data_IF_966892707549
#
_entry.id   IF_966892707549
#
_cell.length_a   1.000
_cell.length_b   1.000
_cell.length_c   1.000
_cell.angle_alpha   90.00
_cell.angle_beta   90.00
_cell.angle_gamma   90.00
#
_symmetry.space_group_name_H-M   'P 1'
#
loop_
_entity.id
_entity.type
_entity.pdbx_description
1 polymer ?
#
# COMPACT_ATOMS: atom_id res chain seq x y z
N UNK A 1 -1.70 -43.29 -31.41
CA UNK A 1 -0.19 -42.81 -30.57
C UNK A 1 0.70 -42.14 -30.94
N UNK A 2 1.00 -41.05 -30.75
CA UNK A 2 1.31 -40.29 -29.00
C UNK A 2 1.05 -39.21 -29.32
N UNK A 3 -0.02 -39.18 -27.57
CA UNK A 3 -0.01 -37.74 -27.48
C UNK A 3 1.24 -37.17 -26.92
N UNK A 4 1.42 -35.81 -27.16
CA UNK A 4 2.56 -35.00 -26.57
C UNK A 4 1.74 -33.86 -25.53
N UNK A 5 1.76 -34.58 -24.48
CA UNK A 5 1.66 -33.32 -22.99
C UNK A 5 1.81 -31.74 -23.34
N UNK A 6 0.31 -31.41 -22.80
CA UNK A 6 0.25 -30.42 -22.55
C UNK A 6 1.01 -29.83 -21.02
N UNK A 7 1.65 -29.11 -21.61
CA UNK A 7 2.41 -28.07 -20.30
C UNK A 7 1.48 -27.27 -19.94
N UNK A 8 0.80 -28.06 -18.90
CA UNK A 8 -0.15 -26.96 -17.63
C UNK A 8 0.95 -25.84 -17.41
N UNK A 9 0.89 -24.99 -16.99
CA UNK A 9 1.69 -23.99 -16.94
C UNK A 9 1.21 -23.82 -14.89
N UNK A 10 1.67 -24.69 -14.53
CA UNK A 10 1.58 -23.80 -12.64
C UNK A 10 2.00 -22.56 -12.49
N UNK A 11 1.13 -21.98 -12.85
CA UNK A 11 1.17 -20.66 -12.26
C UNK A 11 0.40 -20.65 -11.10
N UNK A 12 1.25 -21.14 -10.03
CA UNK A 12 1.22 -21.26 -8.61
C UNK A 12 0.41 -19.48 -8.28
N UNK A 13 -0.82 -19.56 -7.62
CA UNK A 13 -1.36 -18.29 -7.32
C UNK A 13 0.24 -17.32 -6.52
N UNK A 14 0.92 -16.98 -7.26
CA UNK A 14 1.37 -15.97 -6.73
C UNK A 14 0.74 -14.52 -6.24
N UNK A 15 0.32 -14.39 -4.92
CA UNK A 15 -0.70 -13.21 -4.22
C UNK A 15 -0.20 -12.16 -5.13
N UNK A 16 -1.17 -11.57 -5.53
CA UNK A 16 -0.80 -10.06 -6.68
C UNK A 16 -0.03 -9.17 -5.65
N UNK A 17 1.23 -8.94 -5.42
CA UNK A 17 1.70 -8.27 -5.16
C UNK A 17 1.01 -7.14 -4.56
N UNK A 18 0.82 -6.43 -2.96
CA UNK A 18 0.00 -5.64 -2.29
C UNK A 18 0.57 -4.31 -3.34
N UNK A 19 -1.02 -3.72 -3.68
CA UNK A 19 -0.58 -2.50 -4.23
C UNK A 19 0.20 -1.30 -3.34
N UNK A 20 1.31 -0.92 -4.28
CA UNK A 20 2.14 -0.18 -3.52
C UNK A 20 1.59 1.38 -3.95
N UNK A 21 0.70 1.47 -4.52
CA UNK A 21 0.34 2.92 -5.54
C UNK A 21 -0.72 3.98 -4.06
N UNK A 22 -0.23 5.17 -4.40
CA UNK A 22 -1.26 6.33 -3.85
C UNK A 22 -1.10 7.43 -4.68
N UNK A 23 -2.26 8.08 -5.20
CA UNK A 23 -2.47 8.80 -5.95
C UNK A 23 -0.69 9.22 -7.15
N UNK A 24 -0.86 7.85 -7.64
CA UNK A 24 0.16 7.15 -8.81
C UNK A 24 1.28 7.62 -8.37
N UNK A 25 1.86 7.78 -7.23
CA UNK A 25 2.96 7.56 -6.55
C UNK A 25 3.23 6.17 -5.70
N UNK A 26 4.69 5.39 -6.19
CA UNK A 26 4.94 3.80 -5.82
C UNK A 26 5.00 4.43 -4.43
N UNK A 27 4.86 3.59 -3.18
CA UNK A 27 4.96 4.46 -1.81
C UNK A 27 6.20 3.25 -1.14
N UNK A 28 6.54 1.93 -2.01
CA UNK A 28 7.49 1.24 -1.37
C UNK A 28 9.23 1.39 -2.11
N UNK A 29 8.41 2.32 -3.34
CA UNK A 29 10.07 3.01 -4.07
C UNK A 29 10.05 4.35 -3.97
N UNK A 30 9.26 5.02 -2.91
CA UNK A 30 9.17 6.60 -2.42
C UNK A 30 10.28 6.67 -1.00
N UNK A 31 11.09 7.46 -1.44
CA UNK A 31 11.67 7.95 0.09
C UNK A 31 11.07 9.10 0.93
N UNK A 32 11.27 9.06 2.33
CA UNK A 32 10.52 10.11 3.05
C UNK A 32 10.34 11.01 2.37
N UNK A 33 11.84 12.34 2.25
CA UNK A 33 11.88 13.16 1.42
C UNK A 33 11.34 13.30 0.14
N UNK A 34 11.35 12.43 -0.66
CA UNK A 34 10.33 12.46 -1.43
C UNK A 34 8.84 12.50 -1.73
N UNK A 35 8.71 11.92 -0.54
CA UNK A 35 6.99 11.70 0.12
C UNK A 35 7.00 13.59 0.47
N UNK A 36 7.44 13.69 0.84
CA UNK A 36 7.33 15.22 2.17
C UNK A 36 7.48 16.71 0.44
N UNK A 37 8.61 16.10 -0.37
CA UNK A 37 8.46 17.02 -1.68
C UNK A 37 7.02 17.13 -2.40
N UNK A 38 6.30 15.33 -2.13
CA UNK A 38 4.90 15.70 -2.85
C UNK A 38 3.93 16.26 -2.64
N UNK A 39 4.08 16.24 -0.82
CA UNK A 39 3.38 16.55 -0.08
C UNK A 39 3.39 18.09 0.02
N UNK A 40 4.30 18.72 -0.21
CA UNK A 40 4.78 20.24 -0.07
C UNK A 40 4.46 20.72 -1.85
N UNK A 41 4.25 19.97 -2.63
CA UNK A 41 3.69 20.08 -4.21
C UNK A 41 2.18 19.70 -4.61
N UNK A 42 1.38 19.59 -2.93
CA UNK A 42 -0.01 19.24 -3.15
C UNK A 42 -0.29 18.07 -3.76
N UNK A 43 0.70 17.29 -4.51
CA UNK A 43 0.83 15.63 -5.30
C UNK A 43 -0.24 14.33 -4.63
N UNK A 44 0.39 14.61 -3.29
CA UNK A 44 -0.12 14.25 -2.19
C UNK A 44 -0.70 14.45 -0.99
N UNK A 45 -1.28 13.84 -0.74
CA UNK A 45 -1.59 14.07 0.96
C UNK A 45 -1.73 13.34 1.85
N UNK A 46 -1.31 13.47 3.38
CA UNK A 46 -1.40 12.82 4.23
C UNK A 46 -2.63 12.36 4.83
N UNK A 47 -3.16 12.45 4.23
CA UNK A 47 -4.75 11.72 4.55
C UNK A 47 -5.17 10.29 4.03
N UNK A 48 -4.15 10.71 2.08
CA UNK A 48 -4.11 9.69 1.43
C UNK A 48 -3.23 8.88 1.49
N UNK A 49 -2.15 8.94 2.16
CA UNK A 49 -1.09 8.28 2.15
C UNK A 49 -1.33 7.48 3.86
N UNK A 50 -2.27 7.85 4.97
CA UNK A 50 -2.48 7.34 5.98
C UNK A 50 -3.69 5.94 5.55
N UNK A 51 -4.29 6.82 4.80
CA UNK A 51 -5.69 5.96 4.21
C UNK A 51 -5.17 4.59 3.72
N UNK A 52 -3.94 5.04 2.62
CA UNK A 52 -3.65 3.42 2.45
C UNK A 52 -2.40 2.21 3.06
N UNK A 53 -2.16 2.72 4.34
CA UNK A 53 -1.89 2.66 4.54
C UNK A 53 -2.89 1.53 5.73
N UNK A 54 -3.88 2.26 6.44
CA UNK A 54 -4.63 1.66 6.77
C UNK A 54 -5.38 0.66 6.21
N UNK A 55 -5.49 0.71 4.83
CA UNK A 55 -6.40 -0.30 4.02
C UNK A 55 -5.13 -1.45 4.03
N UNK A 56 -3.92 -1.25 3.80
CA UNK A 56 -2.99 -2.36 3.29
C UNK A 56 -2.47 -3.08 4.80
N UNK A 57 -2.57 -2.42 6.24
CA UNK A 57 -2.92 -3.11 7.26
C UNK A 57 -3.64 -4.04 7.20
N UNK A 58 -5.56 -3.82 6.95
CA UNK A 58 -6.40 -4.32 7.08
C UNK A 58 -6.25 -5.25 6.51
N UNK A 59 -5.55 -5.67 4.99
CA UNK A 59 -5.54 -6.96 4.37
C UNK A 59 -4.62 -7.74 4.58
N UNK A 60 -3.54 -6.97 5.45
CA UNK A 60 -2.39 -8.19 5.48
C UNK A 60 -1.87 -8.78 6.65
N UNK A 61 -2.56 -7.47 7.69
CA UNK A 61 -2.05 -7.97 9.46
C UNK A 61 -2.75 -9.02 9.70
N UNK A 62 -4.20 -9.53 9.33
CA UNK A 62 -4.05 -11.18 9.59
C UNK A 62 -3.16 -12.27 9.25
N UNK A 63 -2.94 -12.29 8.67
CA UNK A 63 -1.92 -12.98 8.50
C UNK A 63 -0.52 -12.85 9.11
N UNK A 64 0.02 -11.58 9.13
CA UNK A 64 1.37 -11.42 9.40
C UNK A 64 1.48 -10.77 10.48
N UNK A 65 0.06 -10.75 11.24
CA UNK A 65 0.11 -10.39 13.00
C UNK A 65 1.45 -9.21 12.86
N UNK A 66 1.28 -8.26 12.28
CA UNK A 66 2.76 -7.55 12.63
C UNK A 66 1.99 -6.18 13.62
N UNK A 67 0.93 -5.39 13.35
CA UNK A 67 0.08 -4.32 13.90
C UNK A 67 -0.75 -5.06 15.05
N UNK A 68 0.12 -4.09 16.51
CA UNK A 68 -1.15 -5.06 17.75
C UNK A 68 -2.24 -3.66 17.35
N UNK A 69 -2.38 -2.47 17.55
CA UNK A 69 -3.71 -1.50 17.61
C UNK A 69 -2.99 -0.34 16.37
N UNK A 70 -3.97 -0.10 15.86
CA UNK A 70 -4.19 1.02 15.04
C UNK A 70 -4.74 2.14 15.56
N UNK A 71 -4.21 3.33 15.68
CA UNK A 71 -4.41 4.70 16.42
C UNK A 71 -5.98 5.26 16.27
N UNK A 72 -7.19 5.28 16.84
CA UNK A 72 -8.34 5.41 16.46
C UNK A 72 -7.98 7.06 15.76
N UNK A 73 -7.51 7.89 16.22
CA UNK A 73 -7.63 9.19 15.38
C UNK A 73 -6.44 9.69 14.44
N UNK A 74 -5.89 8.41 13.96
CA UNK A 74 -5.29 8.29 12.32
C UNK A 74 -5.32 9.03 11.55
N UNK A 75 -6.65 9.38 11.29
CA UNK A 75 -7.32 10.10 10.23
C UNK A 75 -7.63 11.29 10.35
N UNK A 76 -7.43 11.53 11.67
CA UNK A 76 -7.84 12.68 12.07
C UNK A 76 -6.43 13.61 11.85
N UNK A 77 -5.43 13.02 12.76
CA UNK A 77 -4.27 13.52 12.63
C UNK A 77 -3.66 13.80 11.56
N UNK A 78 -3.80 13.01 10.36
CA UNK A 78 -3.45 13.32 8.95
C UNK A 78 -4.07 14.86 8.21
N UNK A 79 -5.51 14.64 8.75
CA UNK A 79 -6.23 15.56 7.87
C UNK A 79 -6.16 16.95 8.81
N UNK A 80 -5.15 16.64 10.09
CA UNK A 80 -4.94 18.00 10.60
C UNK A 80 -3.02 18.44 10.13
N UNK A 81 -2.32 17.38 9.54
CA UNK A 81 -1.46 17.89 8.97
C UNK A 81 -1.61 18.34 7.42
N UNK A 82 -2.45 17.73 6.98
CA UNK A 82 -2.72 18.62 5.49
C UNK A 82 -3.20 19.83 5.42
N UNK A 83 -3.62 20.84 6.76
CA UNK A 83 -3.86 22.06 7.18
C UNK A 83 -2.87 22.61 7.69
N UNK A 84 -2.10 22.64 8.30
CA UNK A 84 -0.57 23.09 8.56
C UNK A 84 0.51 23.11 7.53
#
# INVERSE_FOLDING_TARGET
MLAVSGAASLIGLAANPPDTRVAGIDVDATTIPELQELMDALRLKSVQLTQFYLHRIRKLNPTLNAVITVSPTALADARAADKA
#
